data_IF_275986847883
#
_entry.id   IF_275986847883
#
_cell.length_a   1.000
_cell.length_b   1.000
_cell.length_c   1.000
_cell.angle_alpha   90.00
_cell.angle_beta   90.00
_cell.angle_gamma   90.00
#
_symmetry.space_group_name_H-M   'P 1'
#
loop_
_entity.id
_entity.type
_entity.pdbx_description
1 polymer ?
#
# COMPACT_ATOMS: atom_id res chain seq x y z
N UNK A 1 13.52 20.13 84.15
CA UNK A 1 13.91 19.19 82.96
C UNK A 1 13.14 17.75 83.54
N UNK A 2 12.03 17.48 83.02
CA UNK A 2 11.40 16.94 81.71
C UNK A 2 10.06 16.58 81.57
N UNK A 3 9.38 17.17 80.57
CA UNK A 3 8.90 16.39 79.73
C UNK A 3 7.19 16.21 79.90
N UNK A 4 6.72 17.24 79.41
CA UNK A 4 4.99 17.54 78.98
C UNK A 4 5.24 16.43 77.82
N UNK A 5 4.44 15.68 77.10
CA UNK A 5 5.03 15.03 75.88
C UNK A 5 3.48 15.93 75.14
N UNK A 6 3.25 16.26 73.83
CA UNK A 6 2.09 16.80 72.81
C UNK A 6 1.08 16.15 73.14
N UNK A 7 0.06 16.36 73.58
CA UNK A 7 -1.51 15.86 72.92
C UNK A 7 -1.47 15.91 71.35
N UNK A 8 -1.35 14.86 70.75
CA UNK A 8 -1.60 14.76 69.39
C UNK A 8 -3.17 14.91 69.47
N UNK A 9 -3.71 15.94 69.12
CA UNK A 9 -5.20 15.80 68.59
C UNK A 9 -5.49 15.12 67.14
N UNK A 10 -5.57 14.17 67.23
CA UNK A 10 -6.58 13.25 66.57
C UNK A 10 -7.68 13.82 65.61
N UNK A 11 -7.02 14.52 64.47
CA UNK A 11 -8.71 15.47 64.06
C UNK A 11 -9.35 14.64 63.64
N UNK A 12 -10.49 14.31 64.25
CA UNK A 12 -11.48 13.28 63.68
C UNK A 12 -12.30 13.92 62.46
N UNK A 13 -12.03 13.46 61.33
CA UNK A 13 -12.43 14.33 59.82
C UNK A 13 -13.84 13.77 59.80
N UNK A 14 -14.53 14.54 59.44
CA UNK A 14 -16.17 14.48 59.67
C UNK A 14 -16.54 13.28 57.87
N UNK A 15 -17.71 12.27 58.86
CA UNK A 15 -17.75 10.99 57.61
C UNK A 15 -18.53 11.92 56.31
N UNK A 16 -18.89 12.54 56.41
CA UNK A 16 -19.24 13.33 55.11
C UNK A 16 -18.56 14.19 54.07
N UNK A 17 -17.65 14.45 54.53
CA UNK A 17 -15.99 14.77 54.32
C UNK A 17 -14.91 13.34 53.58
N UNK A 18 -14.99 12.82 54.07
CA UNK A 18 -14.61 11.31 53.82
C UNK A 18 -15.51 10.94 52.26
N UNK A 19 -16.98 11.27 52.42
CA UNK A 19 -18.09 10.59 51.40
C UNK A 19 -17.55 11.50 50.35
N UNK A 20 -17.44 12.88 50.25
CA UNK A 20 -17.28 14.13 49.15
C UNK A 20 -15.98 13.65 49.08
N UNK A 21 -14.70 12.95 49.45
CA UNK A 21 -13.56 12.93 49.05
C UNK A 21 -13.20 12.03 48.49
N UNK A 22 -14.12 10.84 48.39
CA UNK A 22 -14.13 9.91 47.27
C UNK A 22 -14.92 9.56 46.36
N UNK A 23 -16.26 10.56 46.70
CA UNK A 23 -17.29 10.67 45.21
C UNK A 23 -16.38 11.75 44.27
N UNK A 24 -15.49 12.71 44.75
CA UNK A 24 -14.66 13.29 43.63
C UNK A 24 -13.47 12.48 43.25
N UNK A 25 -12.97 11.50 44.14
CA UNK A 25 -11.91 10.39 43.41
C UNK A 25 -12.30 9.36 42.07
N UNK A 26 -14.01 8.64 42.64
CA UNK A 26 -14.43 8.41 41.41
C UNK A 26 -15.14 9.03 40.43
N UNK A 27 -15.14 10.52 40.66
CA UNK A 27 -15.25 11.18 39.20
C UNK A 27 -14.13 11.46 38.23
N UNK A 28 -13.51 11.51 38.85
CA UNK A 28 -11.78 12.21 38.53
C UNK A 28 -11.60 10.51 37.80
N UNK A 29 -11.34 9.54 38.71
CA UNK A 29 -11.38 7.80 38.03
C UNK A 29 -11.89 7.89 36.75
N UNK A 30 -13.20 8.23 37.05
CA UNK A 30 -14.58 7.87 35.69
C UNK A 30 -14.30 9.01 34.24
N UNK A 31 -13.85 10.08 34.49
CA UNK A 31 -13.29 11.47 33.74
C UNK A 31 -11.88 10.74 32.77
N UNK A 32 -11.39 10.63 33.55
CA UNK A 32 -10.01 9.61 33.18
C UNK A 32 -10.14 8.83 32.36
N UNK A 33 -10.44 7.89 33.19
CA UNK A 33 -11.23 6.06 32.03
C UNK A 33 -12.04 6.89 31.14
N UNK A 34 -13.25 7.55 30.82
CA UNK A 34 -13.68 8.06 29.72
C UNK A 34 -12.77 8.92 28.53
N UNK A 35 -11.71 9.58 29.16
CA UNK A 35 -11.22 10.25 28.25
C UNK A 35 -10.10 9.35 27.56
N UNK A 36 -9.63 8.30 28.08
CA UNK A 36 -8.65 7.38 27.44
C UNK A 36 -9.60 6.48 26.77
N UNK A 37 -10.76 5.63 26.95
CA UNK A 37 -11.50 5.38 26.33
C UNK A 37 -12.10 6.27 24.59
N UNK A 38 -12.33 7.05 25.27
CA UNK A 38 -12.38 8.37 23.73
C UNK A 38 -11.19 8.42 22.84
N UNK A 39 -9.48 8.51 23.69
CA UNK A 39 -8.85 8.73 22.52
C UNK A 39 -8.36 7.71 22.35
N UNK A 40 -8.38 6.42 22.64
CA UNK A 40 -8.20 5.05 22.42
C UNK A 40 -9.31 4.58 20.78
N UNK A 41 -10.37 5.02 21.15
CA UNK A 41 -11.40 4.53 20.16
C UNK A 41 -10.92 5.71 18.79
N UNK A 42 -10.51 6.66 18.89
CA UNK A 42 -10.21 7.91 18.05
C UNK A 42 -8.76 7.33 17.11
N UNK A 43 -7.89 6.82 18.18
CA UNK A 43 -7.20 6.26 17.57
C UNK A 43 -6.89 4.97 16.83
N UNK A 44 -8.08 3.92 16.98
CA UNK A 44 -8.32 3.03 16.62
C UNK A 44 -8.88 2.82 15.25
N UNK A 45 -9.89 4.10 15.11
CA UNK A 45 -10.42 4.83 13.94
C UNK A 45 -9.47 5.21 12.94
N UNK A 46 -8.70 6.12 13.63
CA UNK A 46 -7.18 6.47 12.94
C UNK A 46 -6.42 5.85 12.26
N UNK A 47 -6.62 4.42 12.86
CA UNK A 47 -5.33 3.58 12.13
C UNK A 47 -6.36 2.88 10.97
N UNK A 48 -7.52 2.32 11.53
CA UNK A 48 -8.66 1.87 10.81
C UNK A 48 -8.67 2.56 9.28
N UNK A 49 -8.54 3.83 9.11
CA UNK A 49 -8.56 4.51 7.88
C UNK A 49 -7.50 4.78 7.32
N UNK A 50 -6.20 4.39 7.72
CA UNK A 50 -5.06 4.48 7.21
C UNK A 50 -4.99 3.21 6.98
N UNK A 51 -5.18 2.30 7.69
CA UNK A 51 -5.04 0.65 6.82
C UNK A 51 -6.43 0.07 5.46
N UNK A 52 -7.25 1.33 5.66
CA UNK A 52 -8.40 0.42 4.34
C UNK A 52 -8.13 1.44 3.12
N UNK A 53 -7.56 2.84 3.24
CA UNK A 53 -6.79 3.82 2.75
C UNK A 53 -5.66 2.86 1.76
N UNK A 54 -4.75 2.14 2.11
CA UNK A 54 -3.52 1.37 1.96
C UNK A 54 -4.55 -0.10 1.12
N UNK A 55 -5.57 -0.88 1.86
CA UNK A 55 -5.79 -2.11 1.11
C UNK A 55 -6.75 -1.41 -0.31
N UNK A 56 -7.44 -0.60 -0.39
CA UNK A 56 -7.85 0.42 -1.56
C UNK A 56 -6.83 0.24 -2.62
N UNK A 57 -5.39 1.05 -2.09
CA UNK A 57 -4.75 1.75 -3.46
C UNK A 57 -4.51 0.31 -3.67
N UNK A 58 -4.06 -0.91 -2.43
CA UNK A 58 -3.08 -2.18 -3.31
C UNK A 58 -4.18 -2.99 -4.02
N UNK A 59 -5.63 -2.98 -3.52
CA UNK A 59 -6.56 -3.48 -4.70
C UNK A 59 -6.69 -3.32 -5.63
N UNK A 60 -6.43 -1.78 -6.09
CA UNK A 60 -6.71 -1.17 -7.28
C UNK A 60 -5.42 -1.65 -8.06
N UNK A 61 -3.93 -1.45 -7.43
CA UNK A 61 -2.89 -1.88 -8.07
C UNK A 61 -3.25 -3.55 -8.48
N UNK A 62 -3.25 -4.40 -7.83
CA UNK A 62 -3.60 -5.69 -8.42
C UNK A 62 -4.60 -6.13 -9.11
N UNK A 63 -5.61 -5.22 -9.02
CA UNK A 63 -6.74 -5.74 -10.18
C UNK A 63 -6.39 -4.99 -11.70
N UNK A 64 -5.38 -3.80 -11.55
CA UNK A 64 -5.08 -3.44 -12.81
C UNK A 64 -4.01 -4.29 -13.41
N UNK A 65 -2.79 -4.89 -12.65
CA UNK A 65 -1.87 -6.43 -12.68
C UNK A 65 -2.09 -7.25 -13.38
N UNK A 66 -3.34 -7.91 -12.51
CA UNK A 66 -4.20 -8.82 -13.57
C UNK A 66 -4.53 -8.81 -15.04
N UNK A 67 -4.96 -7.64 -14.91
CA UNK A 67 -5.72 -7.62 -16.72
C UNK A 67 -4.78 -7.44 -17.28
N UNK A 68 -3.66 -6.15 -16.84
CA UNK A 68 -2.61 -6.58 -17.65
C UNK A 68 -1.75 -7.88 -18.03
N UNK A 69 -1.66 -8.42 -17.37
CA UNK A 69 -1.15 -9.87 -16.85
C UNK A 69 -1.80 -10.73 -18.24
N UNK A 70 -3.24 -11.08 -18.51
CA UNK A 70 -3.94 -11.09 -19.11
C UNK A 70 -4.21 -10.47 -20.58
N UNK A 71 -3.60 -9.15 -20.86
CA UNK A 71 -3.19 -8.55 -22.14
C UNK A 71 -1.82 -8.68 -22.48
N UNK A 72 -0.70 -8.96 -21.82
CA UNK A 72 0.47 -9.32 -22.33
C UNK A 72 0.28 -10.58 -23.53
N UNK A 73 -0.13 -11.84 -23.70
CA UNK A 73 -0.57 -12.25 -24.82
C UNK A 73 -1.26 -11.84 -26.22
N UNK A 74 -2.21 -11.27 -26.24
CA UNK A 74 -2.33 -10.49 -27.04
C UNK A 74 -1.19 -9.41 -28.10
N UNK A 75 -0.30 -8.58 -26.76
CA UNK A 75 0.54 -7.61 -26.88
C UNK A 75 1.53 -9.00 -27.76
N UNK A 76 1.92 -10.03 -26.99
CA UNK A 76 2.93 -10.92 -28.48
C UNK A 76 2.42 -11.27 -29.47
N UNK A 77 0.96 -11.23 -29.37
CA UNK A 77 0.24 -11.99 -30.90
C UNK A 77 0.66 -11.30 -31.94
N UNK A 78 0.60 -9.65 -31.31
CA UNK A 78 0.70 -8.67 -32.40
C UNK A 78 2.75 -8.57 -32.84
N UNK A 79 3.25 -8.80 -32.35
CA UNK A 79 5.08 -8.58 -32.15
C UNK A 79 5.01 -10.26 -32.97
N UNK A 80 4.37 -11.45 -32.45
CA UNK A 80 4.41 -12.10 -33.49
C UNK A 80 3.87 -12.06 -34.85
N UNK A 81 3.10 -11.23 -35.28
CA UNK A 81 2.34 -11.62 -36.19
C UNK A 81 3.05 -10.39 -37.66
N UNK A 82 3.87 -9.14 -36.51
CA UNK A 82 4.85 -8.89 -37.38
C UNK A 82 6.45 -9.35 -37.93
N UNK A 83 6.74 -10.61 -36.64
CA UNK A 83 7.88 -11.29 -37.29
C UNK A 83 8.02 -12.46 -38.30
N UNK A 84 6.53 -12.67 -38.33
CA UNK A 84 6.06 -13.92 -39.66
C UNK A 84 5.44 -13.44 -40.65
N UNK A 85 5.37 -11.74 -40.37
CA UNK A 85 4.67 -10.98 -41.91
C UNK A 85 5.84 -11.14 -43.21
N UNK A 86 5.96 -11.11 -44.14
CA UNK A 86 6.68 -11.05 -44.93
C UNK A 86 6.75 -9.65 -46.03
N UNK A 87 7.55 -8.95 -45.01
CA UNK A 87 8.00 -7.32 -45.47
C UNK A 87 8.44 -7.21 -46.44
N UNK A 88 8.72 -8.06 -47.30
CA UNK A 88 9.13 -7.24 -48.80
C UNK A 88 7.97 -7.80 -49.45
N UNK A 89 7.01 -8.27 -49.00
CA UNK A 89 5.69 -8.03 -50.14
C UNK A 89 5.42 -6.63 -50.16
N UNK A 90 4.65 -6.49 -50.94
CA UNK A 90 4.36 -4.86 -51.74
C UNK A 90 3.01 -5.29 -51.04
N UNK A 91 2.18 -6.28 -51.12
CA UNK A 91 0.87 -6.68 -50.67
C UNK A 91 0.28 -6.13 -49.75
N UNK A 92 1.50 -7.07 -48.80
CA UNK A 92 1.30 -6.83 -47.75
C UNK A 92 1.77 -5.61 -46.93
N UNK A 93 1.75 -4.65 -47.40
CA UNK A 93 2.84 -3.23 -46.84
C UNK A 93 2.13 -2.79 -45.99
N UNK A 94 0.50 -2.46 -46.01
CA UNK A 94 -0.36 -1.33 -45.83
C UNK A 94 -1.03 -2.29 -44.20
N UNK A 95 -0.90 -3.25 -44.38
CA UNK A 95 -1.50 -4.60 -43.19
C UNK A 95 -0.13 -4.30 -42.44
N UNK A 96 1.13 -4.35 -42.81
CA UNK A 96 2.21 -4.38 -41.41
C UNK A 96 2.11 -3.16 -40.73
N UNK A 97 2.28 -2.07 -41.62
CA UNK A 97 2.56 -0.86 -40.86
C UNK A 97 0.90 -0.53 -40.01
N UNK A 98 0.03 -0.99 -40.53
CA UNK A 98 -1.32 -0.91 -39.95
C UNK A 98 -1.16 -1.65 -38.11
N UNK A 99 -0.77 -3.05 -38.46
CA UNK A 99 -0.60 -3.75 -37.22
C UNK A 99 1.35 -3.08 -36.50
N UNK A 100 2.03 -2.27 -37.12
CA UNK A 100 2.55 -1.89 -36.03
C UNK A 100 2.41 -0.44 -35.30
N UNK A 101 1.52 0.54 -36.17
CA UNK A 101 0.55 1.53 -35.82
C UNK A 101 -0.42 1.20 -34.14
N UNK A 102 -0.96 -0.04 -34.60
CA UNK A 102 -1.88 -0.77 -33.00
C UNK A 102 -0.53 -1.22 -32.02
N UNK A 103 0.02 -1.98 -32.16
CA UNK A 103 1.26 -2.09 -31.41
C UNK A 103 1.48 -1.20 -30.57
N UNK A 104 2.26 -0.01 -31.74
CA UNK A 104 2.74 1.09 -30.72
C UNK A 104 1.37 1.54 -29.92
N UNK A 105 0.27 1.98 -30.90
CA UNK A 105 -0.68 2.68 -29.63
C UNK A 105 -0.76 2.00 -28.69
N UNK A 106 -1.12 0.37 -28.29
CA UNK A 106 -1.30 -0.98 -27.30
C UNK A 106 0.05 -0.39 -26.20
N UNK A 107 1.26 -0.28 -26.70
CA UNK A 107 2.63 -0.20 -26.05
C UNK A 107 2.16 1.37 -25.23
N UNK A 108 1.74 2.24 -25.43
CA UNK A 108 1.72 3.72 -25.61
C UNK A 108 0.57 3.45 -24.30
N UNK A 109 -0.66 2.43 -24.30
CA UNK A 109 -1.78 2.65 -23.50
C UNK A 109 -1.39 2.13 -22.19
N UNK A 110 -0.55 0.90 -22.35
CA UNK A 110 -0.14 0.25 -21.44
C UNK A 110 0.53 0.92 -19.98
N UNK A 111 1.66 2.35 -21.01
CA UNK A 111 3.18 2.99 -20.68
C UNK A 111 2.11 3.95 -19.41
N UNK A 112 0.68 4.47 -19.81
CA UNK A 112 0.01 5.28 -19.44
C UNK A 112 -0.28 4.73 -17.70
N UNK A 113 -0.15 3.66 -17.65
CA UNK A 113 -1.13 2.82 -16.37
C UNK A 113 0.25 2.66 -15.62
N UNK A 114 1.40 2.64 -16.39
CA UNK A 114 2.79 2.38 -15.44
C UNK A 114 3.42 0.95 -15.77
N UNK A 115 3.35 0.56 -16.87
CA UNK A 115 3.72 -0.68 -17.71
C UNK A 115 4.72 -0.31 -18.31
N UNK A 116 5.90 -0.14 -18.23
CA UNK A 116 7.34 -0.31 -19.38
C UNK A 116 7.53 -1.77 -19.95
N UNK A 117 8.12 -1.62 -21.01
CA UNK A 117 8.73 -2.98 -21.76
C UNK A 117 10.22 -2.98 -21.82
N UNK A 118 10.58 -3.72 -21.01
CA UNK A 118 11.61 -4.67 -20.71
C UNK A 118 12.45 -5.27 -22.32
N UNK A 119 13.30 -4.56 -22.90
CA UNK A 119 13.63 -5.04 -23.92
C UNK A 119 15.64 -4.28 -24.43
N UNK A 120 15.84 -3.95 -23.53
CA UNK A 120 16.94 -3.74 -23.66
C UNK A 120 18.27 -4.38 -23.90
N UNK A 121 19.12 -4.83 -24.96
CA UNK A 121 20.02 -5.64 -25.21
C UNK A 121 21.19 -5.39 -25.13
N UNK A 122 22.07 -5.98 -24.59
CA UNK A 122 23.31 -5.84 -24.75
C UNK A 122 23.76 -4.85 -22.95
N UNK A 123 22.87 -5.11 -21.95
CA UNK A 123 22.69 -4.67 -20.48
C UNK A 123 23.28 -5.87 -19.91
N UNK A 124 23.60 -6.13 -18.34
CA UNK A 124 24.06 -7.03 -17.38
C UNK A 124 23.04 -7.80 -17.12
N UNK A 125 22.70 -8.88 -16.96
CA UNK A 125 21.74 -9.89 -16.75
C UNK A 125 21.47 -9.88 -15.11
N UNK A 126 20.06 -8.96 -15.20
CA UNK A 126 19.37 -9.05 -14.16
C UNK A 126 18.63 -9.87 -13.02
N UNK A 127 18.24 -10.47 -12.48
CA UNK A 127 17.34 -11.66 -12.28
C UNK A 127 16.01 -11.13 -11.54
N UNK A 128 15.87 -9.78 -11.57
CA UNK A 128 14.92 -9.49 -10.88
C UNK A 128 14.15 -9.30 -12.26
N UNK A 129 14.36 -8.83 -13.21
CA UNK A 129 13.55 -8.68 -14.28
C UNK A 129 14.02 -9.35 -15.74
N UNK A 130 14.68 -9.62 -15.68
CA UNK A 130 15.36 -10.85 -17.00
C UNK A 130 15.58 -12.14 -16.62
N UNK A 131 14.81 -13.03 -17.27
CA UNK A 131 15.04 -14.64 -17.36
C UNK A 131 16.12 -14.90 -18.51
N UNK A 132 17.20 -15.72 -18.05
CA UNK A 132 17.92 -16.54 -19.15
C UNK A 132 17.41 -17.39 -19.77
N UNK A 133 17.57 -17.92 -20.70
CA UNK A 133 16.73 -19.05 -21.45
C UNK A 133 17.57 -19.80 -21.89
N UNK A 134 18.82 -19.24 -22.51
CA UNK A 134 19.83 -20.16 -23.28
C UNK A 134 20.89 -18.91 -23.27
N UNK A 135 22.35 -20.04 -23.35
CA UNK A 135 23.42 -19.48 -23.57
C UNK A 135 24.26 -19.61 -25.14
N UNK A 136 24.18 -18.57 -25.73
CA UNK A 136 25.02 -18.41 -26.54
C UNK A 136 26.24 -17.69 -27.15
N UNK A 137 27.29 -18.36 -27.50
CA UNK A 137 28.79 -18.17 -27.50
C UNK A 137 29.21 -16.69 -29.23
N UNK A 138 29.13 -15.44 -28.43
CA UNK A 138 29.38 -14.47 -29.07
C UNK A 138 30.61 -13.57 -28.50
N UNK A 139 31.11 -13.02 -29.87
CA UNK A 139 32.32 -12.31 -30.23
C UNK A 139 32.75 -11.58 -28.69
#
# INVERSE_FOLDING_TARGET
IEAVEPEASAEQVDPRDEKIANLEAQLAEAQTRERDGILRVKAEMENLRRRTELDIEKAHKFALEKFINELLPVIDSLDRALEVADKANPDMSAMVEGIELTLKSMLDVVRKFGVDVIAETNVPLDPNVHQAIAMVESD
#
